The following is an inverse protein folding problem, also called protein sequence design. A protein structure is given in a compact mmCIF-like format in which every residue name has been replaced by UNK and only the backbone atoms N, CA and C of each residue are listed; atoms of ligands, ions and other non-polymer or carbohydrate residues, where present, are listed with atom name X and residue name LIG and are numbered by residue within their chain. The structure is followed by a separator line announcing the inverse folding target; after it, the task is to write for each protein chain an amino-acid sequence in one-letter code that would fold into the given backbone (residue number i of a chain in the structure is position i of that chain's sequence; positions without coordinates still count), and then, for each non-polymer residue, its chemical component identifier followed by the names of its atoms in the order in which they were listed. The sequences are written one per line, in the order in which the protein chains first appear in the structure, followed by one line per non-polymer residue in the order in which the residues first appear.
data_IF_034940477177
#
_entry.id   IF_034940477177
#
_cell.length_a   1.000
_cell.length_b   1.000
_cell.length_c   1.000
_cell.angle_alpha   90.00
_cell.angle_beta   90.00
_cell.angle_gamma   90.00
#
_symmetry.space_group_name_H-M   'P 1'
#
loop_
_entity.id
_entity.type
_entity.pdbx_description
1 polymer ?
#
# COMPACT_ATOMS: atom_id res chain seq x y z
N UNK A 1 9.70 10.04 -11.75
CA UNK A 1 9.12 9.06 -11.11
C UNK A 1 9.47 7.83 -11.37
N UNK A 2 10.13 7.00 -10.60
CA UNK A 2 10.39 5.41 -10.51
C UNK A 2 8.84 4.94 -10.11
N UNK A 3 8.14 4.48 -10.68
CA UNK A 3 6.77 3.33 -10.45
C UNK A 3 7.19 2.34 -10.56
N UNK A 4 7.40 1.57 -9.61
CA UNK A 4 6.92 0.30 -9.39
C UNK A 4 5.81 -0.63 -9.82
N UNK A 5 5.74 -1.57 -11.17
CA UNK A 5 4.55 -2.27 -10.98
C UNK A 5 4.18 -3.20 -10.52
N UNK A 6 3.11 -3.73 -10.09
CA UNK A 6 2.94 -4.79 -8.80
C UNK A 6 1.53 -5.59 -9.63
N UNK A 7 1.60 -6.84 -9.87
CA UNK A 7 0.39 -7.72 -10.45
C UNK A 7 -0.61 -7.48 -9.13
N UNK A 8 -2.02 -7.44 -9.72
CA UNK A 8 -3.02 -8.10 -8.55
C UNK A 8 -3.31 -9.01 -8.54
N UNK A 9 -3.09 -9.43 -7.37
CA UNK A 9 -3.65 -10.91 -7.24
C UNK A 9 -5.31 -11.15 -5.90
N UNK A 10 -5.66 -11.59 -6.06
CA UNK A 10 -6.96 -12.03 -5.49
C UNK A 10 -6.89 -12.19 -4.24
N UNK A 11 -7.16 -11.36 -2.82
CA UNK A 11 -7.27 -11.87 -1.59
C UNK A 11 -8.48 -12.82 -1.61
N UNK A 12 -8.24 -14.19 -1.01
CA UNK A 12 -9.05 -15.53 -0.86
C UNK A 12 -10.09 -14.93 0.20
N UNK A 13 -11.36 -15.25 -0.50
CA UNK A 13 -12.87 -14.52 0.20
C UNK A 13 -12.73 -14.45 1.53
N UNK A 14 -12.00 -16.06 2.07
CA UNK A 14 -12.24 -16.31 3.62
C UNK A 14 -11.61 -15.01 4.33
N UNK A 15 -10.52 -14.32 4.04
CA UNK A 15 -9.85 -13.17 5.00
C UNK A 15 -9.64 -11.94 3.71
N UNK A 16 -10.24 -11.22 4.28
CA UNK A 16 -9.82 -9.63 3.66
C UNK A 16 -8.69 -9.17 3.66
N UNK A 17 -7.70 -9.68 3.59
CA UNK A 17 -6.37 -9.76 4.12
C UNK A 17 -5.68 -9.05 2.34
N UNK A 18 -5.71 -7.90 2.05
CA UNK A 18 -4.90 -7.09 0.77
C UNK A 18 -3.70 -7.40 1.00
N UNK A 19 -2.94 -8.52 0.53
CA UNK A 19 -1.18 -8.19 0.39
C UNK A 19 -0.94 -7.36 -0.92
N UNK A 20 -0.49 -6.46 -0.31
CA UNK A 20 0.52 -5.65 -1.56
C UNK A 20 2.05 -5.48 -0.79
N UNK A 21 2.70 -5.47 -1.75
CA UNK A 21 4.24 -5.18 -1.78
C UNK A 21 4.46 -3.58 -1.11
N UNK A 22 5.21 -2.99 -0.08
CA UNK A 22 5.28 -1.82 0.12
C UNK A 22 6.61 -1.41 0.01
N UNK A 23 7.37 -1.09 -1.51
CA UNK A 23 8.27 -0.80 -1.96
C UNK A 23 9.45 -0.33 -0.64
N UNK A 24 10.43 -0.63 -0.66
CA UNK A 24 11.31 -0.28 0.66
C UNK A 24 11.79 1.07 1.13
N UNK A 25 11.97 1.89 0.10
CA UNK A 25 11.95 3.16 0.20
C UNK A 25 10.91 3.87 0.98
N UNK A 26 9.58 3.41 0.62
CA UNK A 26 8.28 3.77 1.46
C UNK A 26 8.62 2.91 2.87
N UNK A 27 8.89 2.40 2.94
CA UNK A 27 8.92 1.61 4.37
C UNK A 27 10.03 1.90 4.99
N UNK A 28 11.14 2.89 4.63
CA UNK A 28 12.31 2.70 5.43
C UNK A 28 11.59 4.44 5.32
N UNK A 29 11.30 5.24 4.49
CA UNK A 29 10.85 6.42 4.53
C UNK A 29 9.76 6.52 5.92
N UNK A 30 9.05 5.63 6.18
CA UNK A 30 7.73 5.90 7.20
C UNK A 30 8.34 4.75 8.53
N UNK A 31 9.23 4.73 8.30
CA UNK A 31 10.27 3.32 9.36
C UNK A 31 8.95 2.38 9.78
N UNK A 32 8.55 1.85 8.69
CA UNK A 32 7.82 0.98 9.13
C UNK A 32 8.28 -0.31 9.61
N UNK A 33 7.77 -0.89 10.73
CA UNK A 33 8.44 -2.32 11.23
C UNK A 33 7.30 -3.76 10.98
N UNK A 34 7.31 -5.09 11.32
CA UNK A 34 6.94 -6.18 11.26
C UNK A 34 5.56 -6.02 12.48
N UNK A 35 4.14 -5.73 12.03
CA UNK A 35 3.42 -5.76 12.81
C UNK A 35 2.52 -4.39 12.99
N UNK A 36 3.47 -2.99 12.82
CA UNK A 36 2.60 -2.23 12.50
C UNK A 36 1.46 -1.80 11.91
N UNK A 37 0.78 -0.95 12.28
CA UNK A 37 -1.01 -1.09 11.53
C UNK A 37 -0.40 0.52 10.75
N UNK A 38 -1.19 0.01 9.87
CA UNK A 38 -1.13 0.89 8.74
C UNK A 38 -2.65 1.53 7.83
N UNK A 39 -2.73 2.78 7.79
CA UNK A 39 -4.28 3.27 7.34
C UNK A 39 -3.93 3.27 6.30
N UNK A 40 -5.22 2.66 5.20
CA UNK A 40 -5.27 2.88 3.65
C UNK A 40 -6.02 4.12 3.29
N UNK A 41 -5.98 5.08 2.14
CA UNK A 41 -6.87 5.76 2.07
C UNK A 41 -6.71 5.87 0.58
N UNK A 42 -7.86 6.07 -0.31
CA UNK A 42 -7.91 5.98 -1.61
C UNK A 42 -8.33 7.11 -2.04
N UNK A 43 -7.13 7.76 -3.17
CA UNK A 43 -7.99 9.44 -3.51
C UNK A 43 -7.64 9.54 -5.42
N UNK A 44 -8.51 10.53 -5.66
CA UNK A 44 -8.21 10.34 -7.05
C UNK A 44 -7.71 12.13 -7.61
N UNK A 45 -6.29 11.91 -7.67
CA UNK A 45 -5.90 13.01 -8.53
C UNK A 45 -5.25 13.46 -9.93
N UNK A 46 -6.05 13.95 -10.75
CA UNK A 46 -5.95 14.32 -12.12
C UNK A 46 -6.08 12.99 -13.11
N UNK A 47 -6.79 12.25 -12.26
CA UNK A 47 -7.67 11.20 -13.13
C UNK A 47 -7.18 9.85 -12.83
N UNK A 48 -6.12 9.89 -11.98
CA UNK A 48 -5.18 8.96 -11.54
C UNK A 48 -5.77 8.44 -9.84
N UNK A 49 -5.89 7.22 -9.64
CA UNK A 49 -6.34 6.67 -8.60
C UNK A 49 -4.89 6.30 -7.95
N UNK A 50 -4.47 7.16 -6.56
CA UNK A 50 -3.68 7.28 -5.77
C UNK A 50 -3.85 6.44 -4.29
N UNK A 51 -3.25 5.62 -3.75
CA UNK A 51 -3.23 4.83 -2.49
C UNK A 51 -2.26 5.79 -1.75
N UNK A 52 -3.12 6.28 -0.77
CA UNK A 52 -2.12 7.45 0.20
C UNK A 52 -1.95 6.34 1.62
N UNK A 53 -0.71 6.26 1.85
CA UNK A 53 -0.25 5.10 3.37
C UNK A 53 -0.31 6.14 4.46
N UNK A 54 -0.87 5.97 5.45
CA UNK A 54 -0.21 6.80 6.53
C UNK A 54 0.02 5.70 7.73
N UNK A 55 0.98 5.74 8.59
CA UNK A 55 1.17 4.75 10.31
C UNK A 55 0.42 5.59 10.29
N UNK A 56 -0.17 4.81 11.52
CA UNK A 56 -1.04 4.93 12.72
C UNK A 56 -0.29 4.99 14.33
#
# INVERSE_FOLDING_TARGET
MKGSVTKVGYANKEKYTLKTTIPSEVRDYLELTGGDQILWELDKVNGKWIAVIKKV
#
